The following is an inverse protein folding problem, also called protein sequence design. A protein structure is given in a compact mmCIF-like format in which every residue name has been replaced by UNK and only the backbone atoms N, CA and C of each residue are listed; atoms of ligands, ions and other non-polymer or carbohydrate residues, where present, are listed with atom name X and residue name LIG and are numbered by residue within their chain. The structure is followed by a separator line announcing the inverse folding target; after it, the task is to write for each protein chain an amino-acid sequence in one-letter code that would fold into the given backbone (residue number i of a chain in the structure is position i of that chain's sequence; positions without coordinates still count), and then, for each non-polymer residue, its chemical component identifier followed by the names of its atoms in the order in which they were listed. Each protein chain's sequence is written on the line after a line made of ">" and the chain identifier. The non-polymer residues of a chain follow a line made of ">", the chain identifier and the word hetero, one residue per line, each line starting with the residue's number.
data_IF_361145521234
#
_entry.id   IF_361145521234
#
_cell.length_a   1.000
_cell.length_b   1.000
_cell.length_c   1.000
_cell.angle_alpha   90.00
_cell.angle_beta   90.00
_cell.angle_gamma   90.00
#
_symmetry.space_group_name_H-M   'P 1'
#
loop_
_entity.id
_entity.type
_entity.pdbx_description
1 polymer ?
#
# COMPACT_ATOMS: atom_id res chain seq x y z
N UNK A 1 -20.92 -4.76 -35.34
CA UNK A 1 -19.72 -3.40 -35.36
C UNK A 1 -18.30 -4.30 -35.26
N UNK A 2 -17.88 -3.96 -36.24
CA UNK A 2 -16.29 -4.29 -36.45
C UNK A 2 -15.19 -3.92 -35.39
N UNK A 3 -14.65 -4.65 -34.64
CA UNK A 3 -13.48 -3.67 -33.65
C UNK A 3 -11.94 -3.71 -34.42
N UNK A 4 -11.55 -2.60 -35.32
CA UNK A 4 -10.64 -2.61 -35.38
C UNK A 4 -9.55 -2.47 -34.40
N UNK A 5 -7.73 -2.73 -34.76
CA UNK A 5 -6.71 -3.30 -33.74
C UNK A 5 -6.75 -1.76 -32.89
N UNK A 6 -6.97 -0.58 -33.69
CA UNK A 6 -6.97 0.93 -32.60
C UNK A 6 -7.99 0.82 -31.48
N UNK A 7 -8.85 -0.32 -31.26
CA UNK A 7 -9.96 0.02 -30.24
C UNK A 7 -9.56 -0.75 -29.36
N UNK A 8 -8.81 -1.78 -29.62
CA UNK A 8 -8.57 -3.10 -29.07
C UNK A 8 -7.49 -2.76 -27.72
N UNK A 9 -6.37 -1.67 -28.75
CA UNK A 9 -5.50 -1.02 -27.65
C UNK A 9 -5.81 0.14 -26.75
N UNK A 10 -7.11 0.71 -26.80
CA UNK A 10 -7.66 1.79 -25.78
C UNK A 10 -8.33 1.14 -25.03
N UNK A 11 -8.77 0.22 -25.22
CA UNK A 11 -9.76 -0.69 -24.29
C UNK A 11 -8.67 -1.24 -22.89
N UNK A 12 -7.37 -1.91 -23.81
CA UNK A 12 -6.73 -2.30 -23.00
C UNK A 12 -5.69 -1.32 -21.82
N UNK A 13 -5.94 -0.24 -22.35
CA UNK A 13 -5.39 1.27 -21.52
C UNK A 13 -5.99 1.61 -20.74
N UNK A 14 -7.55 1.39 -21.03
CA UNK A 14 -8.25 1.90 -20.21
C UNK A 14 -8.47 0.68 -18.91
N UNK A 15 -8.45 -0.28 -19.64
CA UNK A 15 -8.57 -1.77 -18.50
C UNK A 15 -7.59 -1.60 -17.47
N UNK A 16 -5.96 -1.40 -18.06
CA UNK A 16 -4.76 -1.22 -17.14
C UNK A 16 -5.43 0.70 -16.14
N UNK A 17 -5.56 1.52 -16.54
CA UNK A 17 -6.14 2.77 -15.78
C UNK A 17 -6.73 2.34 -14.74
N UNK A 18 -8.22 1.64 -15.00
CA UNK A 18 -8.92 1.13 -14.30
C UNK A 18 -8.45 0.15 -12.94
N UNK A 19 -7.81 -0.69 -13.11
CA UNK A 19 -7.36 -1.51 -12.34
C UNK A 19 -5.78 -1.01 -11.36
N UNK A 20 -5.20 -0.07 -12.24
CA UNK A 20 -4.14 0.37 -11.42
C UNK A 20 -4.98 1.64 -10.37
N UNK A 21 -6.27 2.36 -10.63
CA UNK A 21 -7.25 3.23 -9.95
C UNK A 21 -7.77 1.79 -8.85
N UNK A 22 -8.64 1.15 -8.88
CA UNK A 22 -8.87 -0.11 -7.94
C UNK A 22 -8.14 -0.69 -7.46
N UNK A 23 -6.69 -0.40 -7.34
CA UNK A 23 -5.87 -0.87 -5.88
C UNK A 23 -6.02 0.28 -5.07
N UNK A 24 -6.03 -0.33 -3.81
CA UNK A 24 -6.21 0.25 -2.94
C UNK A 24 -5.00 0.63 -2.05
N UNK A 25 -4.94 1.25 -1.07
CA UNK A 25 -2.97 1.82 -0.12
C UNK A 25 -3.52 1.60 1.37
N UNK A 26 -3.08 0.49 1.71
CA UNK A 26 -3.33 0.36 3.27
C UNK A 26 -1.96 1.13 3.84
N UNK A 27 -1.82 1.95 5.09
CA UNK A 27 -1.30 2.34 5.73
C UNK A 27 -1.03 1.58 7.00
N UNK A 28 -0.30 1.38 7.32
CA UNK A 28 0.17 0.09 9.03
C UNK A 28 1.37 0.88 9.41
N UNK A 29 1.48 0.86 11.22
CA UNK A 29 2.34 1.72 11.67
C UNK A 29 2.84 0.45 13.18
N UNK A 30 4.02 0.37 12.79
CA UNK A 30 4.46 -0.86 13.98
C UNK A 30 4.27 -0.05 15.60
N UNK A 31 3.37 -0.77 16.30
CA UNK A 31 3.17 -0.24 17.46
C UNK A 31 4.37 0.05 18.50
N UNK A 32 5.67 -0.62 18.67
CA UNK A 32 6.75 -1.21 18.74
C UNK A 32 7.82 0.02 18.30
N UNK A 33 8.32 0.25 16.52
CA UNK A 33 9.14 0.97 16.61
C UNK A 33 9.00 2.32 15.95
N UNK A 34 7.79 2.52 16.15
CA UNK A 34 7.05 3.84 15.11
C UNK A 34 6.98 3.56 13.93
N UNK A 35 7.80 2.53 12.77
CA UNK A 35 8.11 2.84 11.57
C UNK A 35 6.65 2.66 10.86
N UNK A 36 6.75 3.51 10.10
CA UNK A 36 5.21 3.37 9.21
C UNK A 36 5.82 2.17 7.62
N UNK A 37 4.73 1.66 7.26
CA UNK A 37 4.38 1.00 6.09
C UNK A 37 2.89 0.66 5.27
N UNK A 38 3.09 1.06 3.98
CA UNK A 38 2.15 1.01 3.05
C UNK A 38 2.42 0.09 1.54
N UNK A 39 1.25 -0.78 2.30
CA UNK A 39 0.73 -2.05 1.50
C UNK A 39 -0.19 -1.25 0.14
N UNK A 40 -0.04 -1.67 -1.16
CA UNK A 40 -1.01 -1.84 -2.31
C UNK A 40 -2.09 -3.49 -2.50
N UNK A 41 -2.70 -3.14 -1.89
CA UNK A 41 -4.10 -4.48 -2.36
C UNK A 41 -4.69 -4.02 -3.79
N UNK A 42 -4.68 -5.09 -4.49
CA UNK A 42 -6.01 -4.92 -5.49
C UNK A 42 -6.88 -5.96 -5.19
N UNK A 43 -7.72 -5.80 -4.98
CA UNK A 43 -9.17 -7.07 -5.01
C UNK A 43 -8.63 -7.93 -3.64
N UNK A 44 -8.34 -6.99 -2.73
CA UNK A 44 -7.80 -8.09 -1.11
C UNK A 44 -6.63 -9.15 -1.18
N UNK A 45 -5.52 -8.96 -2.30
CA UNK A 45 -4.66 -9.14 -2.76
C UNK A 45 -3.26 -8.30 -2.88
N UNK A 46 -2.52 -8.52 -1.51
CA UNK A 46 -1.01 -7.43 -1.24
C UNK A 46 -0.45 -7.75 -2.53
N UNK A 47 -0.25 -6.54 -3.37
CA UNK A 47 0.90 -6.73 -4.66
C UNK A 47 1.96 -6.44 -4.15
N UNK A 48 3.02 -7.12 -3.68
CA UNK A 48 4.30 -7.21 -3.30
C UNK A 48 5.48 -6.17 -4.33
N UNK A 49 5.61 -5.84 -5.25
CA UNK A 49 6.41 -5.46 -6.15
C UNK A 49 5.46 -3.73 -5.92
N UNK A 50 4.50 -3.29 -5.37
CA UNK A 50 3.87 -1.99 -4.76
C UNK A 50 4.19 -1.80 -3.39
N UNK A 51 4.41 -2.75 -2.40
CA UNK A 51 3.56 -2.69 -1.65
C UNK A 51 4.52 -2.86 -0.03
N UNK A 52 6.22 -2.25 -0.29
CA UNK A 52 6.85 -2.60 0.93
C UNK A 52 8.36 -0.78 0.77
N UNK A 53 7.70 -0.59 1.50
CA UNK A 53 8.80 0.97 2.07
C UNK A 53 8.47 1.23 3.23
N UNK A 54 9.71 0.68 4.34
CA UNK A 54 9.65 1.27 5.41
C UNK A 54 9.93 2.48 6.03
N UNK A 55 9.32 3.38 6.32
CA UNK A 55 9.70 4.89 6.45
C UNK A 55 9.71 5.42 7.90
N UNK A 56 10.66 5.65 8.10
CA UNK A 56 10.49 6.17 9.92
C UNK A 56 10.49 7.35 9.62
N UNK A 57 9.82 8.39 8.97
CA UNK A 57 9.22 9.65 9.23
C UNK A 57 10.15 10.26 10.72
N UNK A 58 10.40 10.08 11.36
CA UNK A 58 10.72 10.52 12.85
C UNK A 58 11.86 10.25 13.35
N UNK A 59 12.30 9.17 13.00
CA UNK A 59 13.69 8.29 13.01
C UNK A 59 13.61 8.04 14.78
N UNK A 60 11.98 7.29 14.45
CA UNK A 60 11.79 6.59 16.12
C UNK A 60 12.11 5.18 15.44
N UNK A 61 12.16 4.86 14.56
CA UNK A 61 12.97 3.02 14.33
C UNK A 61 14.34 3.49 14.82
N UNK A 62 15.27 4.11 14.71
CA UNK A 62 16.71 4.63 14.71
C UNK A 62 16.80 5.08 16.59
N UNK A 63 16.23 5.54 16.94
CA UNK A 63 16.04 5.92 18.94
C UNK A 63 15.72 4.80 19.16
N UNK A 64 14.76 3.73 18.90
CA UNK A 64 14.29 2.19 19.16
C UNK A 64 16.00 1.12 18.93
N UNK A 65 16.70 1.36 17.91
CA UNK A 65 17.36 0.56 17.38
C UNK A 65 18.93 1.38 18.55
N UNK A 66 18.81 2.73 19.16
CA UNK A 66 19.65 3.08 19.99
C UNK A 66 19.30 2.84 21.85
N UNK A 67 18.20 2.82 21.74
CA UNK A 67 17.77 1.94 23.09
C UNK A 67 17.99 0.63 23.69
N UNK A 68 17.65 -0.25 22.26
CA UNK A 68 17.55 -1.62 22.07
C UNK A 68 18.72 -2.58 21.88
N UNK A 69 20.02 -1.96 21.42
CA UNK A 69 21.18 -2.53 20.38
C UNK A 69 20.97 -3.58 19.53
N UNK A 70 19.16 -3.61 19.18
CA UNK A 70 19.07 -4.51 18.13
C UNK A 70 18.58 -3.47 17.10
N UNK A 71 19.21 -4.21 15.27
CA UNK A 71 18.64 -3.55 14.23
C UNK A 71 17.27 -4.10 13.55
N UNK A 72 16.86 -5.18 14.09
CA UNK A 72 15.47 -5.23 13.86
C UNK A 72 14.34 -5.96 15.32
N UNK A 73 13.46 -4.96 14.93
CA UNK A 73 12.60 -4.75 15.99
C UNK A 73 11.47 -6.24 15.62
N UNK A 74 10.79 -6.51 16.51
CA UNK A 74 9.45 -7.57 16.34
C UNK A 74 8.88 -6.95 15.95
N UNK A 75 8.05 -6.72 14.55
CA UNK A 75 7.40 -5.44 14.11
C UNK A 75 5.91 -5.88 14.67
N UNK A 76 5.19 -5.16 15.04
CA UNK A 76 3.52 -4.97 15.62
C UNK A 76 3.04 -4.61 14.82
N UNK A 77 2.48 -5.05 13.64
CA UNK A 77 1.94 -3.92 12.44
C UNK A 77 0.43 -3.60 13.02
N UNK A 78 0.10 -2.17 13.56
CA UNK A 78 -1.62 -1.67 13.02
C UNK A 78 -1.56 -1.13 12.00
N UNK A 79 -3.14 -1.16 11.30
CA UNK A 79 -3.34 -0.62 10.39
C UNK A 79 -3.79 1.07 10.76
N UNK A 80 -3.14 1.89 10.05
CA UNK A 80 -4.10 3.37 10.63
C UNK A 80 -4.92 3.79 9.72
N UNK A 81 -4.86 3.30 8.63
CA UNK A 81 -5.86 4.34 7.75
C UNK A 81 -6.47 2.56 6.72
N UNK A 82 -7.41 2.35 7.12
CA UNK A 82 -8.19 1.43 6.44
C UNK A 82 -9.12 1.31 5.12
N UNK A 83 -8.97 1.39 3.87
CA UNK A 83 -9.57 2.01 2.53
C UNK A 83 -11.02 2.21 3.03
N UNK A 84 -11.17 3.94 3.18
CA UNK A 84 -12.67 4.32 3.39
C UNK A 84 -13.32 3.70 2.08
N UNK A 85 -13.90 3.07 1.53
CA UNK A 85 -14.63 2.72 0.94
C UNK A 85 -16.05 3.89 1.74
N UNK A 86 -15.50 4.51 1.67
CA UNK A 86 -17.18 5.93 1.79
C UNK A 86 -17.44 6.48 0.66
N UNK A 87 -17.64 5.67 -0.74
CA UNK A 87 -17.89 6.05 -1.93
C UNK A 87 -19.56 5.79 -2.10
N UNK A 88 -19.93 4.48 -1.13
CA UNK A 88 -20.99 4.16 -1.16
C UNK A 88 -22.16 4.20 0.13
N UNK A 89 -22.01 5.12 0.89
CA UNK A 89 -23.14 5.91 1.76
C UNK A 89 -23.27 7.47 1.29
N UNK A 90 -23.78 7.62 -0.03
CA UNK A 90 -24.58 8.40 0.37
C UNK A 90 -26.46 7.94 -0.59
#
# INVERSE_FOLDING_TARGET
>A
MRWNYRHYIIVFFILLTISILATETIWRVCTVCGVQDYDRQFMGVTIELLSQREYDEFGTHKEWIEQHGEPHSPHQWKVIKEPTIDLLKR
#
